data_IF_747525192725
#
_entry.id   IF_747525192725
#
_cell.length_a   1.000
_cell.length_b   1.000
_cell.length_c   1.000
_cell.angle_alpha   90.00
_cell.angle_beta   90.00
_cell.angle_gamma   90.00
#
_symmetry.space_group_name_H-M   'P 1'
#
loop_
_entity.id
_entity.type
_entity.pdbx_description
1 polymer ?
#
# COMPACT_ATOMS: atom_id res chain seq x y z
N UNK A 1 11.12 13.34 -1.51
CA UNK A 1 11.13 14.13 -2.08
C UNK A 1 9.52 13.96 -2.43
N UNK A 2 8.42 14.67 -1.97
CA UNK A 2 7.28 14.99 -2.60
C UNK A 2 6.69 16.05 -3.69
N UNK A 3 6.33 15.59 -4.37
CA UNK A 3 6.02 16.44 -5.60
C UNK A 3 5.00 17.81 -4.95
N UNK A 4 4.07 17.81 -3.53
CA UNK A 4 3.57 18.77 -2.65
C UNK A 4 4.55 20.02 -1.84
N UNK A 5 5.83 19.29 -1.78
CA UNK A 5 7.21 20.32 -1.71
C UNK A 5 7.21 20.76 -2.82
N UNK A 6 7.02 20.34 -4.25
CA UNK A 6 7.86 20.95 -5.50
C UNK A 6 7.01 21.67 -6.15
N UNK A 7 7.64 22.46 -7.07
CA UNK A 7 6.77 23.50 -8.17
C UNK A 7 7.08 22.89 -9.81
N UNK A 8 6.56 22.89 -10.28
CA UNK A 8 6.76 21.84 -11.86
C UNK A 8 8.06 22.36 -12.61
N UNK A 9 9.06 23.38 -11.85
CA UNK A 9 10.34 23.59 -12.43
C UNK A 9 11.50 22.73 -12.18
N UNK A 10 11.03 22.43 -10.59
CA UNK A 10 11.88 21.20 -9.83
C UNK A 10 11.77 20.24 -10.62
N UNK A 11 10.43 19.80 -11.17
CA UNK A 11 10.45 18.45 -11.45
C UNK A 11 10.89 18.24 -12.84
N UNK A 12 10.63 19.38 -13.80
CA UNK A 12 11.39 19.48 -14.99
C UNK A 12 13.15 19.27 -14.80
N UNK A 13 13.22 19.60 -13.67
CA UNK A 13 14.80 19.55 -13.61
C UNK A 13 15.53 17.92 -13.23
N UNK A 14 14.61 17.35 -12.41
CA UNK A 14 14.74 16.57 -12.05
C UNK A 14 15.01 15.51 -13.08
N UNK A 15 13.68 15.49 -14.14
CA UNK A 15 13.79 15.04 -15.49
C UNK A 15 14.82 15.24 -16.06
N UNK A 16 15.50 15.79 -15.92
CA UNK A 16 17.37 15.92 -16.98
C UNK A 16 18.15 14.69 -16.16
N UNK A 17 17.67 13.95 -15.26
CA UNK A 17 18.93 13.45 -14.63
C UNK A 17 18.10 12.34 -14.35
N UNK A 18 17.13 11.73 -13.87
CA UNK A 18 16.06 11.11 -13.33
C UNK A 18 15.07 10.60 -13.67
N UNK A 19 14.23 9.71 -14.25
CA UNK A 19 12.99 9.30 -14.95
C UNK A 19 12.15 8.16 -13.87
N UNK A 20 12.31 7.86 -12.45
CA UNK A 20 12.30 7.30 -11.90
C UNK A 20 10.68 7.97 -11.23
N UNK A 21 10.00 7.53 -10.73
CA UNK A 21 8.48 7.78 -9.74
C UNK A 21 8.26 6.63 -8.95
N UNK A 22 7.97 6.82 -7.45
CA UNK A 22 6.96 6.60 -6.49
C UNK A 22 5.83 6.78 -6.87
N UNK A 23 4.47 5.97 -7.16
CA UNK A 23 3.11 5.78 -6.99
C UNK A 23 2.63 5.54 -5.68
N UNK A 24 2.16 6.13 -4.82
CA UNK A 24 1.64 5.15 -3.74
C UNK A 24 0.23 4.88 -4.02
N UNK A 25 -0.53 3.77 -3.82
CA UNK A 25 -1.39 3.35 -3.64
C UNK A 25 -2.24 2.61 -2.61
N UNK A 26 -3.55 3.50 -2.08
CA UNK A 26 -3.68 2.70 -0.99
C UNK A 26 -5.55 2.80 -1.06
N UNK A 27 -5.85 2.71 0.37
CA UNK A 27 -7.38 2.64 0.58
C UNK A 27 -7.87 3.53 1.60
N UNK A 28 -9.26 3.82 1.87
CA UNK A 28 -9.82 4.44 2.93
C UNK A 28 -10.54 3.74 3.15
N UNK A 29 -10.28 2.58 4.36
CA UNK A 29 -11.16 1.22 4.85
C UNK A 29 -10.90 1.38 6.20
N UNK A 30 -11.42 0.63 6.45
CA UNK A 30 -11.70 -0.15 7.95
C UNK A 30 -10.80 -1.01 8.20
N UNK A 31 -10.00 -0.39 9.22
CA UNK A 31 -8.24 -1.62 10.01
C UNK A 31 -8.75 -1.46 11.65
N UNK A 32 -9.85 -2.08 11.97
CA UNK A 32 -9.87 -2.35 13.08
C UNK A 32 -9.99 -0.95 14.46
N UNK A 33 -8.70 -1.06 15.13
CA UNK A 33 -8.60 0.07 16.10
C UNK A 33 -7.05 0.75 14.93
N UNK A 34 -7.41 0.96 13.96
CA UNK A 34 -6.13 1.58 13.31
C UNK A 34 -6.78 2.34 12.23
N UNK A 35 -6.23 3.40 12.02
CA UNK A 35 -6.56 4.58 11.13
C UNK A 35 -7.27 4.20 9.55
N UNK A 36 -8.34 4.61 9.22
CA UNK A 36 -9.22 4.23 7.51
C UNK A 36 -7.93 4.73 6.99
N UNK A 37 -6.81 5.50 7.10
CA UNK A 37 -5.85 5.34 6.48
C UNK A 37 -4.62 4.57 6.77
N UNK A 38 -4.70 3.95 6.72
CA UNK A 38 -3.76 2.88 7.47
C UNK A 38 -2.78 1.88 6.23
N UNK A 39 -4.13 2.06 4.87
CA UNK A 39 -3.39 1.52 3.35
C UNK A 39 -2.73 2.32 2.87
N UNK A 40 -2.64 3.77 3.34
CA UNK A 40 -1.55 5.22 2.73
C UNK A 40 -0.84 5.28 3.67
N UNK A 41 -0.71 5.80 4.95
CA UNK A 41 0.18 5.80 5.96
C UNK A 41 1.45 4.60 6.09
N UNK A 42 1.43 3.65 5.70
CA UNK A 42 2.33 2.90 6.07
C UNK A 42 3.13 2.80 4.43
N UNK A 43 2.57 2.71 3.20
CA UNK A 43 3.11 2.77 1.52
C UNK A 43 3.74 4.34 1.97
N UNK A 44 3.23 5.19 2.31
CA UNK A 44 3.68 6.58 2.33
C UNK A 44 5.00 6.76 3.33
N UNK A 45 5.15 6.21 4.02
CA UNK A 45 6.09 6.31 5.20
C UNK A 45 7.05 5.27 4.72
N UNK A 46 7.02 4.01 3.84
CA UNK A 46 8.02 3.67 3.16
C UNK A 46 8.54 4.28 2.04
N UNK A 47 7.58 5.46 0.90
CA UNK A 47 8.03 6.13 -0.35
C UNK A 47 8.79 7.26 -0.06
N UNK A 48 8.45 7.82 1.26
CA UNK A 48 9.60 9.06 2.15
C UNK A 48 10.73 8.09 2.35
N UNK A 49 11.12 7.17 2.96
CA UNK A 49 11.94 6.83 3.69
C UNK A 49 13.25 6.37 2.32
N UNK A 50 12.65 5.67 1.85
CA UNK A 50 13.26 5.24 0.47
C UNK A 50 13.93 6.41 -0.29
N UNK A 51 12.71 7.39 -0.67
CA UNK A 51 12.75 8.92 -1.30
C UNK A 51 14.09 9.09 -0.47
N UNK A 52 14.28 9.72 0.68
CA UNK A 52 15.14 10.19 1.49
C UNK A 52 16.86 9.59 1.12
N UNK A 53 16.55 8.21 0.82
CA UNK A 53 17.80 7.51 0.43
C UNK A 53 18.07 7.32 -0.94
N UNK A 54 17.45 7.69 -1.77
CA UNK A 54 17.49 7.37 -3.53
C UNK A 54 17.45 8.97 -3.99
N UNK A 55 16.96 9.87 -3.60
CA UNK A 55 16.21 11.32 -4.56
C UNK A 55 15.38 10.87 -5.60
N UNK A 56 15.01 9.66 -5.50
CA UNK A 56 13.21 9.29 -6.67
C UNK A 56 12.20 10.34 -5.66
N UNK A 57 11.47 11.20 -6.83
CA UNK A 57 10.17 11.48 -6.24
C UNK A 57 9.20 10.65 -5.96
N UNK A 58 8.65 11.18 -5.28
CA UNK A 58 6.81 10.53 -4.78
C UNK A 58 5.72 10.99 -5.00
N UNK A 59 4.95 10.36 -6.08
CA UNK A 59 3.71 11.18 -6.52
C UNK A 59 2.77 11.68 -5.14
N UNK A 60 1.44 12.42 -5.67
CA UNK A 60 0.41 12.41 -4.57
C UNK A 60 0.26 11.08 -4.50
N UNK A 61 -0.32 10.53 -3.15
CA UNK A 61 -0.78 8.87 -3.17
C UNK A 61 -2.33 9.35 -3.97
N UNK A 62 -3.06 8.13 -4.09
CA UNK A 62 -3.83 7.75 -4.30
C UNK A 62 -4.93 6.99 -2.98
N UNK A 63 -5.73 8.21 -2.53
CA UNK A 63 -5.84 7.72 -0.98
C UNK A 63 -7.33 6.80 -1.43
N UNK A 64 -7.92 6.57 -2.27
CA UNK A 64 -9.07 5.36 -2.08
C UNK A 64 -9.09 4.14 -3.27
N UNK A 65 -9.30 2.99 -2.89
CA UNK A 65 -9.02 1.76 -3.50
C UNK A 65 -10.07 1.08 -3.44
N UNK A 66 -10.39 0.06 -3.73
CA UNK A 66 -11.07 -0.75 -3.91
C UNK A 66 -11.70 -1.70 -2.99
N UNK A 67 -12.28 -1.41 -2.09
CA UNK A 67 -12.57 -2.42 -0.95
C UNK A 67 -14.39 -2.34 -0.76
N UNK A 68 -15.16 -2.95 -1.37
CA UNK A 68 -16.05 -3.12 -1.52
C UNK A 68 -17.36 -3.74 -0.46
N UNK A 69 -16.42 -5.18 -0.35
CA UNK A 69 -16.75 -5.46 1.14
C UNK A 69 -16.38 -5.38 2.18
N UNK A 70 -15.99 -3.98 2.44
CA UNK A 70 -16.05 -2.97 3.62
C UNK A 70 -17.03 -1.89 3.96
N UNK A 71 -17.87 -2.07 2.98
CA UNK A 71 -19.27 -0.89 2.68
C UNK A 71 -20.23 -0.88 3.97
N UNK A 72 -20.04 -1.62 4.83
CA UNK A 72 -20.57 -2.03 5.99
C UNK A 72 -20.05 -1.39 7.51
N UNK A 73 -18.99 -0.90 7.14
CA UNK A 73 -17.99 -0.04 8.17
C UNK A 73 -17.76 1.23 7.76
N UNK A 74 -18.67 2.19 8.70
CA UNK A 74 -18.59 3.51 8.27
C UNK A 74 -17.07 4.38 8.09
N UNK A 75 -16.87 5.30 7.39
CA UNK A 75 -15.59 5.66 6.99
C UNK A 75 -15.30 5.08 6.05
N UNK A 76 -15.17 3.68 5.47
CA UNK A 76 -14.84 3.35 4.34
C UNK A 76 -15.59 3.72 3.31
N UNK A 77 -14.26 4.33 2.09
CA UNK A 77 -14.77 4.82 0.86
C UNK A 77 -14.23 4.54 -0.35
N UNK A 78 -15.40 3.24 -0.77
CA UNK A 78 -15.04 2.75 -1.90
C UNK A 78 -14.68 3.14 -3.34
N UNK A 79 -13.86 2.73 -4.34
CA UNK A 79 -13.93 3.34 -5.58
C UNK A 79 -14.85 1.65 -6.32
N UNK A 80 -15.34 1.79 -7.73
CA UNK A 80 -15.83 0.82 -8.38
C UNK A 80 -14.36 0.50 -9.09
N UNK A 81 -13.93 -1.21 -9.42
CA UNK A 81 -13.23 -1.45 -9.62
C UNK A 81 -12.70 -0.83 -11.14
N UNK A 82 -13.85 -0.54 -12.14
CA UNK A 82 -13.53 0.49 -13.68
C UNK A 82 -13.02 1.50 -12.93
N UNK A 83 -13.74 2.18 -12.17
CA UNK A 83 -12.95 3.57 -12.16
C UNK A 83 -11.61 3.39 -11.71
N UNK A 84 -11.65 2.59 -10.86
CA UNK A 84 -9.86 2.72 -10.12
C UNK A 84 -9.05 2.31 -11.14
N UNK A 85 -9.18 1.63 -12.30
CA UNK A 85 -8.39 1.10 -13.54
C UNK A 85 -8.29 2.48 -14.43
N UNK A 86 -9.13 2.88 -14.17
CA UNK A 86 -9.39 4.30 -15.43
C UNK A 86 -8.23 5.50 -14.84
N UNK A 87 -8.21 5.45 -13.60
CA UNK A 87 -7.59 6.16 -12.73
C UNK A 87 -6.23 6.19 -12.77
N UNK A 88 -5.80 4.90 -13.05
CA UNK A 88 -4.59 4.39 -12.92
C UNK A 88 -3.59 4.34 -14.15
N UNK A 89 -4.70 4.07 -14.76
CA UNK A 89 -4.64 4.48 -16.72
C UNK A 89 -3.78 5.63 -17.03
N UNK A 90 -5.22 6.80 -16.52
CA UNK A 90 -4.42 8.17 -16.66
C UNK A 90 -3.33 8.33 -16.08
N UNK A 91 -3.19 8.09 -15.00
CA UNK A 91 -1.93 8.64 -13.96
C UNK A 91 -0.41 8.29 -14.70
N UNK A 92 -0.71 6.87 -15.84
CA UNK A 92 0.55 6.44 -15.91
C UNK A 92 0.71 7.21 -16.95
N UNK A 93 0.01 7.38 -18.35
CA UNK A 93 0.02 8.05 -19.35
C UNK A 93 0.25 9.21 -19.30
N UNK A 94 -0.31 10.02 -18.12
CA UNK A 94 -0.27 11.23 -17.87
C UNK A 94 1.87 11.62 -17.38
N UNK A 95 1.91 10.84 -16.32
CA UNK A 95 3.46 11.01 -16.18
C UNK A 95 4.31 10.35 -16.88
N UNK A 96 3.94 9.43 -18.08
CA UNK A 96 4.80 9.05 -18.80
C UNK A 96 4.72 10.06 -19.94
N UNK A 97 3.57 11.03 -20.18
CA UNK A 97 3.74 11.86 -21.53
C UNK A 97 4.88 13.14 -20.60
N UNK A 98 4.95 13.43 -19.71
CA UNK A 98 5.95 14.37 -18.93
C UNK A 98 7.38 14.17 -18.66
N UNK A 99 7.81 12.77 -19.37
CA UNK A 99 9.10 11.97 -19.48
C UNK A 99 9.54 11.09 -18.38
N UNK A 100 8.44 10.86 -17.25
CA UNK A 100 8.66 9.55 -16.75
C UNK A 100 8.73 8.27 -17.00
N UNK A 101 9.44 7.63 -17.29
CA UNK A 101 9.73 5.81 -17.76
C UNK A 101 9.71 4.88 -16.35
N UNK A 102 10.34 5.06 -15.16
CA UNK A 102 10.46 3.71 -14.23
C UNK A 102 9.63 4.28 -13.06
N UNK A 103 8.17 3.41 -12.74
CA UNK A 103 7.47 3.53 -12.19
C UNK A 103 7.33 2.76 -11.06
N UNK A 104 7.82 3.12 -9.62
CA UNK A 104 7.61 1.99 -8.46
C UNK A 104 5.88 2.24 -7.73
N UNK A 105 5.52 1.56 -8.01
CA UNK A 105 3.92 1.13 -7.33
C UNK A 105 4.26 0.54 -6.13
N UNK A 106 4.27 1.61 -5.53
CA UNK A 106 4.24 1.10 -3.82
C UNK A 106 2.45 0.75 -3.39
N UNK A 107 1.77 -0.40 -3.22
CA UNK A 107 0.80 -0.80 -2.66
C UNK A 107 0.76 -1.02 -1.24
N UNK A 108 -0.54 0.30 -0.55
CA UNK A 108 -0.74 -0.59 0.64
C UNK A 108 -2.03 -1.49 0.88
N UNK A 109 -2.80 -1.71 -0.21
CA UNK A 109 -4.09 -2.31 -0.25
C UNK A 109 -4.26 -3.47 -1.31
N UNK A 110 -4.66 -4.74 -0.62
CA UNK A 110 -4.84 -5.79 -1.52
C UNK A 110 -5.89 -5.67 -2.42
N UNK A 111 -6.93 -5.00 -2.69
CA UNK A 111 -7.94 -4.52 -3.31
C UNK A 111 -7.62 -3.60 -4.39
N UNK A 112 -6.38 -3.42 -4.38
CA UNK A 112 -5.89 -2.66 -5.70
C UNK A 112 -5.38 -3.37 -6.84
N UNK A 113 -4.80 -4.81 -6.37
CA UNK A 113 -4.63 -5.93 -7.42
C UNK A 113 -4.65 -5.80 -8.41
N UNK A 114 -6.36 -5.58 -8.79
CA UNK A 114 -6.56 -5.59 -10.40
C UNK A 114 -5.71 -4.63 -11.52
N UNK A 115 -4.88 -3.45 -10.50
CA UNK A 115 -4.47 -2.48 -11.48
C UNK A 115 -3.45 -2.86 -12.03
N UNK A 116 -2.63 -4.26 -11.71
CA UNK A 116 -1.75 -5.35 -12.41
C UNK A 116 -1.84 -5.73 -13.58
N UNK A 117 -2.95 -5.63 -14.16
CA UNK A 117 -3.17 -5.99 -15.53
C UNK A 117 -3.34 -5.25 -16.46
N UNK A 118 -3.85 -3.65 -16.24
CA UNK A 118 -3.92 -2.30 -16.61
C UNK A 118 -2.03 -1.97 -16.54
N UNK A 119 -1.57 -2.31 -15.74
CA UNK A 119 -0.15 -1.37 -15.99
C UNK A 119 0.57 -2.30 -16.56
N UNK A 120 0.60 -4.36 -16.66
CA UNK A 120 0.70 -4.88 -17.67
C UNK A 120 0.77 -4.48 -19.11
N UNK A 121 -0.68 -4.01 -19.94
CA UNK A 121 -1.16 -3.52 -20.79
C UNK A 121 -0.41 -2.39 -21.21
N UNK A 122 -0.06 -1.37 -20.17
CA UNK A 122 0.36 -0.19 -20.33
C UNK A 122 2.19 0.19 -20.86
N UNK A 123 2.78 -1.35 -20.24
CA UNK A 123 4.30 -1.37 -20.64
C UNK A 123 4.51 -2.00 -22.02
N UNK A 124 3.22 -2.95 -22.30
CA UNK A 124 3.14 -3.00 -23.92
C UNK A 124 2.93 -1.84 -24.91
N UNK A 125 2.07 -0.79 -24.92
CA UNK A 125 1.89 -0.22 -25.41
C UNK A 125 2.86 1.18 -25.59
N UNK A 126 3.05 1.67 -24.18
CA UNK A 126 4.12 2.88 -24.16
C UNK A 126 5.18 2.00 -24.05
N UNK A 127 6.35 2.63 -25.31
CA UNK A 127 7.51 2.30 -25.53
C UNK A 127 8.87 2.45 -24.22
N UNK A 128 9.83 2.05 -23.97
CA UNK A 128 10.35 2.32 -22.74
C UNK A 128 9.83 2.36 -21.47
N UNK A 129 8.44 2.14 -21.24
CA UNK A 129 8.05 2.30 -19.56
C UNK A 129 8.60 0.87 -19.23
N UNK A 130 8.88 1.10 -17.79
CA UNK A 130 9.05 -0.20 -16.92
C UNK A 130 7.72 0.20 -15.84
N UNK A 131 7.30 -0.68 -15.60
CA UNK A 131 6.43 -0.81 -13.57
C UNK A 131 7.32 -1.93 -12.97
N UNK A 132 7.41 -1.49 -11.82
CA UNK A 132 7.28 -2.86 -10.76
C UNK A 132 6.07 -2.16 -9.67
N UNK A 133 5.56 -3.32 -8.98
CA UNK A 133 4.44 -3.07 -8.31
C UNK A 133 4.78 -3.58 -7.04
N UNK A 134 5.12 -3.25 -5.48
CA UNK A 134 5.39 -3.88 -4.40
C UNK A 134 4.29 -3.72 -3.21
N UNK A 135 3.77 -4.49 -3.28
CA UNK A 135 3.09 -4.99 -2.17
C UNK A 135 3.40 -5.35 -0.67
N UNK A 136 3.91 -4.66 0.28
CA UNK A 136 4.66 -4.40 1.07
C UNK A 136 4.09 -5.75 2.12
N UNK A 137 3.23 -5.84 2.62
CA UNK A 137 2.75 -6.79 3.57
C UNK A 137 3.32 -8.39 3.05
N UNK A 138 3.31 -8.82 1.81
CA UNK A 138 3.40 -10.26 1.23
C UNK A 138 5.03 -9.68 0.80
N UNK A 139 5.39 -9.03 0.82
CA UNK A 139 6.91 -9.52 0.64
C UNK A 139 7.74 -10.02 1.42
N UNK A 140 8.90 -11.21 0.42
CA UNK A 140 9.50 -12.06 1.26
C UNK A 140 10.95 -11.60 2.42
N UNK A 141 11.14 -10.17 2.27
CA UNK A 141 12.03 -9.17 3.56
C UNK A 141 11.07 -9.48 4.64
N UNK A 142 9.67 -8.68 4.48
CA UNK A 142 8.70 -8.48 5.45
C UNK A 142 8.20 -9.67 6.00
N UNK A 143 7.70 -10.80 5.25
CA UNK A 143 7.66 -12.01 6.26
C UNK A 143 8.53 -13.10 6.58
N UNK A 144 9.78 -12.38 6.35
CA UNK A 144 10.83 -13.28 7.09
C UNK A 144 10.78 -12.78 8.33
N UNK A 145 10.54 -11.81 8.47
CA UNK A 145 10.50 -11.03 10.06
C UNK A 145 9.46 -11.50 10.50
N UNK A 146 8.31 -11.26 10.37
CA UNK A 146 7.24 -11.53 10.84
C UNK A 146 7.31 -13.68 11.10
N UNK A 147 8.03 -14.09 10.39
CA UNK A 147 8.84 -16.09 10.57
C UNK A 147 9.51 -15.72 11.46
N UNK A 148 10.72 -15.10 11.85
CA UNK A 148 11.36 -14.72 12.99
C UNK A 148 10.62 -14.56 14.41
N UNK A 149 9.70 -13.85 14.13
CA UNK A 149 9.34 -13.62 15.27
C UNK A 149 7.82 -14.49 15.53
N UNK A 150 7.68 -15.39 14.58
CA UNK A 150 6.74 -16.64 15.02
C UNK A 150 5.34 -15.56 14.66
N UNK A 151 4.72 -15.17 14.23
CA UNK A 151 3.52 -14.03 13.98
C UNK A 151 3.45 -14.46 12.75
N UNK A 152 1.98 -13.99 12.42
CA UNK A 152 1.34 -14.22 11.25
C UNK A 152 0.40 -12.99 10.88
N UNK A 153 1.19 -12.07 9.54
CA UNK A 153 0.72 -10.90 9.23
C UNK A 153 -1.21 -11.27 8.62
N UNK A 154 -2.20 -10.41 8.80
CA UNK A 154 -3.12 -10.07 8.53
C UNK A 154 -4.30 -9.09 8.70
N UNK A 155 -5.14 -8.35 7.62
CA UNK A 155 -5.75 -7.45 7.17
C UNK A 155 -6.06 -6.92 9.11
N UNK A 156 -5.63 -5.38 9.48
CA UNK A 156 -5.50 -5.08 10.65
C UNK A 156 -5.38 -5.29 12.23
N UNK A 157 -3.98 -6.80 11.63
CA UNK A 157 -3.75 -7.16 13.23
C UNK A 157 -2.26 -6.26 12.79
N UNK A 158 -0.97 -7.19 14.41
CA UNK A 158 -0.67 -6.48 14.55
C UNK A 158 1.02 -5.94 13.47
N UNK A 159 0.62 -6.86 12.61
CA UNK A 159 1.66 -6.56 10.76
C UNK A 159 1.32 -4.94 10.59
N UNK A 160 0.38 -4.50 10.74
CA UNK A 160 -0.17 -3.49 10.33
C UNK A 160 -0.48 -2.39 11.35
N UNK A 161 -0.07 -2.64 12.94
CA UNK A 161 -0.07 -1.85 13.59
C UNK A 161 1.11 -1.10 14.17
N UNK A 162 1.97 -0.35 12.99
CA UNK A 162 2.90 0.49 13.75
C UNK A 162 2.72 1.46 14.40
N UNK A 163 3.07 2.51 15.00
CA UNK A 163 2.80 3.15 15.97
C UNK A 163 2.08 4.62 15.82
N UNK A 164 2.52 4.92 13.97
CA UNK A 164 1.46 6.54 13.58
C UNK A 164 0.39 6.03 12.74
N UNK A 165 0.00 4.62 12.81
CA UNK A 165 -1.07 3.89 12.48
C UNK A 165 -2.14 3.97 13.63
N UNK A 166 -1.56 3.52 14.73
CA UNK A 166 -2.68 3.49 15.80
C UNK A 166 -3.34 5.14 16.12
N UNK A 167 -4.77 4.68 16.39
CA UNK A 167 -5.42 5.95 16.54
C UNK A 167 -6.40 6.10 17.64
N UNK A 168 -6.48 4.57 18.27
CA UNK A 168 -7.27 4.10 19.19
C UNK A 168 -6.35 3.38 20.18
N UNK A 169 -6.55 3.21 21.33
CA UNK A 169 -6.12 1.57 22.56
C UNK A 169 -6.31 0.52 21.70
N UNK A 170 -5.17 -0.07 21.54
CA UNK A 170 -5.41 -1.46 20.97
C UNK A 170 -5.60 -2.70 22.06
N UNK A 171 -6.77 -3.69 22.03
CA UNK A 171 -6.67 -4.69 22.69
C UNK A 171 -5.80 -5.36 22.94
N UNK A 172 -5.63 -5.65 24.32
CA UNK A 172 -4.47 -6.94 24.62
C UNK A 172 -4.90 -8.29 24.30
N UNK A 173 -4.11 -9.15 24.12
CA UNK A 173 -4.44 -10.15 23.70
C UNK A 173 -4.16 -11.17 21.83
N UNK A 174 -5.08 -11.79 21.78
CA UNK A 174 -5.15 -12.45 20.68
C UNK A 174 -6.50 -12.81 20.29
N UNK A 175 -6.75 -12.31 19.21
CA UNK A 175 -8.36 -12.77 18.56
C UNK A 175 -8.01 -13.71 17.49
N UNK A 176 -8.80 -14.57 17.97
CA UNK A 176 -9.18 -16.00 17.38
C UNK A 176 -9.34 -15.83 15.86
N UNK A 177 -8.72 -16.82 15.23
CA UNK A 177 -8.85 -16.90 13.79
C UNK A 177 -10.49 -17.23 13.54
N UNK A 178 -11.23 -16.60 12.66
CA UNK A 178 -12.62 -16.53 12.17
C UNK A 178 -12.42 -16.56 10.70
N UNK A 179 -12.93 -18.21 10.61
CA UNK A 179 -12.93 -18.49 9.26
C UNK A 179 -14.17 -17.85 8.22
N UNK A 180 -14.40 -17.23 6.57
CA UNK A 180 -14.97 -16.81 6.13
C UNK A 180 -15.90 -18.53 5.52
N UNK A 181 -16.50 -18.07 5.50
CA UNK A 181 -18.01 -19.58 4.87
C UNK A 181 -17.80 -19.65 3.14
N UNK A 182 -17.32 -18.62 3.03
CA UNK A 182 -16.71 -18.89 1.44
C UNK A 182 -15.81 -17.84 1.22
N UNK A 183 -15.10 -17.52 -0.19
CA UNK A 183 -14.13 -16.84 -0.55
C UNK A 183 -14.64 -15.24 -0.98
N UNK A 184 -15.89 -15.34 -1.09
CA UNK A 184 -16.61 -14.26 -1.33
C UNK A 184 -17.73 -13.50 -0.81
N UNK A 185 -17.68 -12.49 0.20
CA UNK A 185 -18.49 -12.11 1.15
C UNK A 185 -19.86 -10.78 0.50
N UNK A 186 -20.58 -10.66 0.88
CA UNK A 186 -21.18 -9.30 0.80
C UNK A 186 -20.40 -8.70 2.26
N UNK A 187 -20.84 -7.12 2.28
CA UNK A 187 -20.64 -6.44 3.15
C UNK A 187 -21.21 -6.75 4.13
N UNK A 188 -22.17 -7.26 4.48
CA UNK A 188 -22.82 -7.45 5.70
C UNK A 188 -22.58 -8.47 6.24
N UNK A 189 -22.41 -9.55 5.30
CA UNK A 189 -21.73 -10.62 5.53
C UNK A 189 -20.43 -10.60 6.46
N UNK A 190 -19.87 -9.91 5.60
CA UNK A 190 -17.72 -9.32 6.09
C UNK A 190 -18.10 -8.97 7.98
N UNK A 191 -18.63 -7.96 7.62
CA UNK A 191 -19.51 -7.46 8.98
C UNK A 191 -19.67 -8.54 10.03
N UNK A 192 -20.61 -9.23 9.91
CA UNK A 192 -21.05 -9.99 10.43
C UNK A 192 -19.82 -11.26 10.69
N UNK A 193 -19.22 -11.61 10.17
CA UNK A 193 -18.26 -12.67 10.47
C UNK A 193 -16.80 -12.17 10.84
N UNK A 194 -16.26 -11.15 10.79
CA UNK A 194 -14.68 -10.22 11.46
C UNK A 194 -15.28 -9.45 12.25
N UNK A 195 -16.39 -8.63 12.56
CA UNK A 195 -17.17 -8.24 13.80
C UNK A 195 -15.82 -6.83 13.94
N UNK A 196 -14.61 -6.29 14.72
CA UNK A 196 -14.18 -5.27 14.71
C UNK A 196 -13.47 -5.14 13.48
N UNK A 197 -13.54 -6.40 12.27
CA UNK A 197 -12.97 -5.48 11.24
C UNK A 197 -11.44 -6.46 10.95
N UNK A 198 -10.76 -7.01 12.11
CA UNK A 198 -9.81 -7.85 12.12
C UNK A 198 -9.77 -9.00 11.59
N UNK A 199 -9.03 -9.51 9.94
CA UNK A 199 -8.84 -10.68 9.63
C UNK A 199 -8.08 -11.84 10.51
N UNK A 200 -8.50 -13.06 10.15
CA UNK A 200 -7.11 -14.06 10.13
C UNK A 200 -6.69 -14.52 11.90
N UNK A 201 -7.11 -13.26 12.73
CA UNK A 201 -7.04 -13.45 13.49
C UNK A 201 -5.83 -13.35 14.09
N UNK A 202 -4.76 -13.60 15.38
CA UNK A 202 -3.71 -13.31 15.85
C UNK A 202 -3.51 -11.82 16.72
N UNK A 203 -2.22 -11.76 17.16
CA UNK A 203 -2.11 -10.30 18.59
C UNK A 203 -2.56 -9.20 17.72
N UNK A 204 -3.33 -8.40 18.10
CA UNK A 204 -3.41 -6.47 17.91
C UNK A 204 -2.75 -5.92 17.42
N UNK A 205 -1.17 -6.29 18.63
CA UNK A 205 0.05 -5.46 18.58
C UNK A 205 1.38 -6.06 18.41
N UNK A 206 2.46 -5.74 18.26
CA UNK A 206 3.53 -6.35 18.40
C UNK A 206 4.63 -5.13 18.96
N UNK A 207 5.61 -5.94 19.47
CA UNK A 207 6.38 -4.75 20.43
C UNK A 207 6.46 -3.69 19.00
N UNK A 208 6.92 -3.01 19.34
CA UNK A 208 7.64 -1.52 18.13
C UNK A 208 9.24 -1.69 17.69
N UNK A 209 9.53 -2.37 18.15
CA UNK A 209 10.82 -2.90 17.89
C UNK A 209 10.94 -3.81 16.61
N UNK A 210 10.14 -4.79 16.98
CA UNK A 210 9.58 -5.72 15.64
C UNK A 210 8.68 -4.53 14.60
N UNK A 211 7.97 -3.67 15.34
CA UNK A 211 7.57 -2.87 14.09
C UNK A 211 8.62 -2.37 13.22
N UNK A 212 9.73 -1.78 13.63
CA UNK A 212 10.88 -0.83 13.31
C UNK A 212 11.69 -1.90 12.57
N UNK A 213 12.03 -2.92 12.53
CA UNK A 213 12.40 -4.27 11.60
C UNK A 213 11.50 -4.55 10.49
N UNK A 214 10.31 -4.71 10.58
CA UNK A 214 9.34 -4.90 9.48
C UNK A 214 9.48 -3.30 8.41
N UNK A 215 9.61 -2.47 9.35
CA UNK A 215 9.85 -1.33 8.29
C UNK A 215 11.21 -1.30 7.50
N UNK A 216 12.21 -1.52 8.30
CA UNK A 216 13.27 -1.33 7.66
C UNK A 216 13.76 -1.99 6.32
N UNK A 217 13.10 -3.38 6.62
CA UNK A 217 12.84 -4.87 5.96
C UNK A 217 12.33 -3.65 4.67
N UNK A 218 11.51 -3.69 4.88
CA UNK A 218 10.19 -2.88 3.85
C UNK A 218 10.85 -1.95 3.34
N UNK A 219 11.76 -1.25 3.87
CA UNK A 219 12.06 0.14 3.30
C UNK A 219 13.43 0.00 1.88
N UNK A 220 14.24 -1.04 2.81
CA UNK A 220 15.09 -2.26 1.94
C UNK A 220 14.78 -2.57 0.40
N UNK A 221 13.62 -3.13 0.54
CA UNK A 221 13.18 -3.49 -0.37
C UNK A 221 12.68 -2.52 -1.64
N UNK A 222 11.71 -1.31 -0.95
CA UNK A 222 11.96 -0.34 -1.61
C UNK A 222 12.74 0.50 -2.53
N UNK A 223 14.40 0.29 -1.89
CA UNK A 223 15.38 0.65 -2.46
C UNK A 223 15.98 0.20 -3.25
N UNK A 224 15.85 -1.28 -2.93
CA UNK A 224 16.42 -2.15 -4.02
C UNK A 224 15.71 -2.14 -5.52
N UNK A 225 14.20 -1.97 -5.29
CA UNK A 225 13.47 -2.34 -6.57
C UNK A 225 13.35 -0.40 -7.35
N UNK A 226 14.32 0.10 -6.56
CA UNK A 226 14.38 1.42 -6.98
C UNK A 226 15.33 1.90 -7.97
N UNK A 227 15.85 0.04 -8.34
CA UNK A 227 17.57 0.29 -9.39
C UNK A 227 16.78 -0.08 -10.39
N UNK A 228 15.81 -0.66 -10.85
CA UNK A 228 15.14 -1.33 -12.14
C UNK A 228 16.12 -1.78 -12.39
N UNK A 229 16.91 -3.06 -11.86
CA UNK A 229 18.06 -4.11 -12.45
C UNK A 229 17.27 -5.31 -12.32
#
# INVERSE_FOLDING_TARGET
MRFEDLNWMDVESYLKNDDRLIVVLGACEEHGYLSLLTDIRIPMALADAASARTNVLVAPPLNFGISPYFAKYPGTISLRTQTFLAVIEDIVRWVYGQGFRRLLFVNGHGGNNPATGVLAELVNELPGLEVDWYAWWVAPAVQAVAADVGLHGTHANWLEAFPFCRVAELPDGVKPPTPAARAILNADETKATYGDGVFGGGPYKADDAVMQWVFDAAVADVVERLKFE
#
